data_IF_448031061091
#
_entry.id   IF_448031061091
#
_cell.length_a   1.000
_cell.length_b   1.000
_cell.length_c   1.000
_cell.angle_alpha   90.00
_cell.angle_beta   90.00
_cell.angle_gamma   90.00
#
_symmetry.space_group_name_H-M   'P 1'
#
loop_
_entity.id
_entity.type
_entity.pdbx_description
1 polymer ?
#
# COMPACT_ATOMS: atom_id res chain seq x y z
N UNK A 1 -57.02 -18.46 26.81
CA UNK A 1 -55.81 -17.48 27.97
C UNK A 1 -53.99 -17.16 26.86
N UNK A 2 -53.96 -16.41 26.46
CA UNK A 2 -53.18 -15.86 25.38
C UNK A 2 -51.59 -15.73 25.55
N UNK A 3 -50.56 -16.50 24.86
CA UNK A 3 -49.42 -16.49 25.12
C UNK A 3 -48.69 -15.69 24.66
N UNK A 4 -48.27 -14.44 24.66
CA UNK A 4 -47.41 -13.41 23.88
C UNK A 4 -46.62 -13.76 23.62
N UNK A 5 -46.10 -12.82 22.10
CA UNK A 5 -45.26 -12.87 21.58
C UNK A 5 -43.76 -12.12 22.18
N UNK A 6 -42.86 -13.28 22.51
CA UNK A 6 -41.52 -12.22 22.58
C UNK A 6 -40.84 -12.00 21.12
N UNK A 7 -40.80 -10.69 20.92
CA UNK A 7 -40.47 -10.05 20.26
C UNK A 7 -38.33 -9.91 20.68
N UNK A 8 -37.46 -10.96 20.11
CA UNK A 8 -36.31 -10.98 20.00
C UNK A 8 -35.53 -9.70 19.39
N UNK A 9 -35.20 -8.83 19.33
CA UNK A 9 -34.48 -7.67 19.01
C UNK A 9 -32.81 -7.69 19.09
N UNK A 10 -32.87 -8.77 18.16
CA UNK A 10 -30.86 -9.27 17.43
C UNK A 10 -30.44 -7.94 17.86
N UNK A 11 -29.68 -7.45 18.76
CA UNK A 11 -28.93 -5.87 18.30
C UNK A 11 -27.44 -6.58 17.37
N UNK A 12 -27.60 -6.33 16.46
CA UNK A 12 -26.26 -6.48 15.79
C UNK A 12 -25.19 -5.51 16.12
N UNK A 13 -24.33 -6.20 16.85
CA UNK A 13 -23.43 -5.46 17.22
C UNK A 13 -22.51 -5.22 16.13
N UNK A 14 -22.55 -3.84 15.68
CA UNK A 14 -21.73 -3.39 14.60
C UNK A 14 -20.39 -2.82 15.40
N UNK A 15 -19.72 -4.24 15.04
CA UNK A 15 -18.35 -3.98 15.59
C UNK A 15 -18.01 -2.25 14.76
N UNK A 16 -17.18 -1.12 14.87
CA UNK A 16 -16.31 -0.33 14.23
C UNK A 16 -15.30 -1.15 13.60
N UNK A 17 -14.99 -1.91 12.47
CA UNK A 17 -13.75 -1.69 11.94
C UNK A 17 -13.06 -0.45 11.81
N UNK A 18 -12.10 -1.02 12.68
CA UNK A 18 -10.99 0.35 13.27
C UNK A 18 -10.43 0.24 11.68
N UNK A 19 -10.42 0.38 10.47
CA UNK A 19 -9.67 1.05 9.48
C UNK A 19 -8.51 1.28 9.93
N UNK A 20 -7.25 0.53 10.32
CA UNK A 20 -6.33 0.92 10.33
C UNK A 20 -5.70 1.99 8.98
N UNK A 21 -5.99 3.35 8.96
CA UNK A 21 -5.63 4.39 7.93
C UNK A 21 -3.95 3.66 7.20
N UNK A 22 -3.91 3.32 5.95
CA UNK A 22 -2.41 3.00 5.30
C UNK A 22 -2.00 4.29 5.22
N UNK A 23 -0.75 4.06 5.92
CA UNK A 23 0.29 5.11 6.15
C UNK A 23 0.36 6.37 4.95
N UNK A 24 0.56 7.33 5.00
CA UNK A 24 0.28 8.43 4.34
C UNK A 24 1.52 8.57 3.09
N UNK A 25 1.59 8.96 2.00
CA UNK A 25 3.00 9.22 1.65
C UNK A 25 3.61 10.07 2.21
N UNK A 26 3.97 10.66 3.21
CA UNK A 26 4.88 11.81 3.47
C UNK A 26 5.08 10.76 4.63
N UNK A 27 4.79 10.22 5.28
CA UNK A 27 5.14 9.16 6.13
C UNK A 27 5.85 7.88 5.57
N UNK A 28 5.16 7.85 4.49
CA UNK A 28 6.26 6.18 3.71
C UNK A 28 7.50 6.84 3.55
N UNK A 29 7.75 8.17 2.76
CA UNK A 29 9.18 8.85 2.51
C UNK A 29 9.34 9.48 3.65
N UNK A 30 9.16 9.58 4.56
CA UNK A 30 9.99 10.21 5.95
C UNK A 30 11.14 8.41 6.12
N UNK A 31 9.75 7.46 6.35
CA UNK A 31 10.87 6.28 6.59
C UNK A 31 12.09 6.27 5.71
N UNK A 32 11.81 6.26 4.66
CA UNK A 32 12.84 5.96 3.50
C UNK A 32 13.73 6.55 3.35
N UNK A 33 13.58 8.79 3.79
CA UNK A 33 14.91 9.09 3.65
C UNK A 33 15.61 8.93 5.17
N UNK A 34 15.13 8.38 6.08
CA UNK A 34 15.24 8.30 7.44
C UNK A 34 16.10 6.67 7.42
N UNK A 35 16.07 6.18 6.87
CA UNK A 35 16.43 4.70 6.49
C UNK A 35 17.05 4.35 5.28
N UNK A 36 17.70 5.46 4.40
CA UNK A 36 18.76 5.31 3.27
C UNK A 36 19.94 5.98 3.54
N UNK A 37 20.69 4.49 3.80
CA UNK A 37 22.27 4.50 4.24
C UNK A 37 23.10 5.20 3.21
N UNK A 38 22.62 5.51 2.17
CA UNK A 38 23.58 6.53 0.81
C UNK A 38 22.96 8.42 1.11
N UNK A 39 22.04 8.85 1.86
CA UNK A 39 21.47 9.61 1.65
C UNK A 39 21.47 10.21 0.28
N UNK A 40 20.90 9.78 -0.78
CA UNK A 40 20.49 10.40 -1.72
C UNK A 40 19.07 9.98 -2.08
N UNK A 41 18.00 9.38 -1.33
CA UNK A 41 16.98 9.70 -1.69
C UNK A 41 16.14 10.62 -0.62
N UNK A 42 15.80 11.95 -1.40
CA UNK A 42 15.37 13.39 -0.68
C UNK A 42 13.61 12.79 -0.89
N UNK A 43 13.29 13.62 0.50
CA UNK A 43 11.90 13.68 0.05
C UNK A 43 10.56 14.38 -1.18
N UNK A 44 11.31 15.21 -2.07
CA UNK A 44 10.63 15.50 -3.40
C UNK A 44 10.36 14.09 -4.23
N UNK A 45 12.23 13.53 -4.55
CA UNK A 45 12.37 12.51 -5.17
C UNK A 45 11.36 11.53 -4.78
N UNK A 46 11.33 10.46 -3.64
CA UNK A 46 10.42 9.85 -2.79
C UNK A 46 9.14 10.13 -3.26
N UNK A 47 8.20 11.60 -2.89
CA UNK A 47 7.10 11.68 -3.08
C UNK A 47 6.91 11.82 -4.63
N UNK A 48 7.70 11.85 -5.41
CA UNK A 48 7.42 11.79 -6.94
C UNK A 48 7.39 10.57 -7.02
N UNK A 49 8.13 9.79 -6.80
CA UNK A 49 8.44 8.38 -6.78
C UNK A 49 6.95 7.52 -6.57
N UNK A 50 6.26 7.78 -5.14
CA UNK A 50 5.45 7.75 -4.57
C UNK A 50 3.98 8.01 -5.66
N UNK A 51 3.99 8.75 -5.91
CA UNK A 51 2.85 9.17 -7.07
C UNK A 51 2.89 8.50 -7.96
N UNK A 52 4.20 8.29 -8.95
CA UNK A 52 3.91 7.34 -9.85
C UNK A 52 3.57 6.02 -9.76
N UNK A 53 4.30 4.92 -8.50
CA UNK A 53 3.88 3.84 -8.16
C UNK A 53 2.36 3.73 -8.04
N UNK A 54 1.85 4.84 -7.73
CA UNK A 54 0.37 5.33 -6.74
C UNK A 54 -0.43 4.87 -8.31
N UNK A 55 -0.36 5.82 -9.28
CA UNK A 55 -0.67 5.59 -10.60
C UNK A 55 -0.23 4.51 -11.66
N UNK A 56 0.73 3.53 -11.83
CA UNK A 56 0.61 2.71 -12.58
C UNK A 56 0.56 1.42 -11.94
N UNK A 57 1.07 1.31 -10.22
CA UNK A 57 0.50 -0.13 -10.28
C UNK A 57 -0.49 -0.37 -9.50
N UNK A 58 -0.99 -1.88 -9.86
CA UNK A 58 -2.78 -2.78 -9.29
C UNK A 58 -2.03 -2.88 -7.72
N UNK A 59 -3.27 -2.60 -7.11
CA UNK A 59 -3.80 -2.30 -5.78
C UNK A 59 -2.73 -3.84 -4.87
N UNK A 60 -2.77 -4.62 -5.47
CA UNK A 60 -2.16 -5.99 -4.93
C UNK A 60 -0.39 -5.82 -4.81
N UNK A 61 -0.26 -5.48 -5.84
CA UNK A 61 1.36 -4.52 -5.89
C UNK A 61 1.97 -3.50 -5.63
N UNK A 62 0.92 -2.20 -5.26
CA UNK A 62 1.10 -1.07 -4.06
C UNK A 62 1.19 -1.42 -3.21
N UNK A 63 0.27 -2.17 -2.36
CA UNK A 63 0.33 -2.79 -0.94
C UNK A 63 1.43 -3.13 -0.34
N UNK A 64 1.93 -4.27 -1.20
CA UNK A 64 3.22 -4.73 -0.70
C UNK A 64 4.64 -3.89 -1.09
N UNK A 65 4.55 -3.59 -1.99
CA UNK A 65 5.60 -1.97 -2.33
C UNK A 65 5.52 -1.46 -1.02
N UNK A 66 4.01 -0.51 -0.94
CA UNK A 66 3.98 0.83 0.32
C UNK A 66 4.50 -0.24 1.41
N UNK A 67 3.60 -0.87 2.30
CA UNK A 67 4.24 -1.62 3.10
C UNK A 67 5.59 -1.70 3.33
N UNK A 68 6.39 -2.03 1.75
CA UNK A 68 7.96 -2.56 2.12
C UNK A 68 8.68 -1.16 2.25
N UNK A 69 8.41 -0.41 2.10
CA UNK A 69 8.64 1.01 1.77
C UNK A 69 8.63 1.81 3.25
N UNK A 70 7.69 1.38 3.87
CA UNK A 70 7.21 2.18 5.42
C UNK A 70 7.43 1.07 6.20
N UNK A 71 7.91 0.11 6.43
CA UNK A 71 8.87 -0.98 7.25
C UNK A 71 9.94 -1.31 6.90
N UNK A 72 10.40 -1.14 5.79
CA UNK A 72 11.89 -1.38 5.77
C UNK A 72 11.88 -2.74 5.37
N UNK A 73 10.52 -4.02 5.26
CA UNK A 73 10.39 -5.66 4.77
C UNK A 73 10.91 -5.62 3.89
N UNK A 74 11.82 -6.99 3.23
CA UNK A 74 11.45 -7.01 2.40
C UNK A 74 10.30 -8.16 1.53
N UNK A 75 10.11 -7.55 0.69
CA UNK A 75 8.59 -8.33 -0.52
C UNK A 75 8.83 -9.19 -1.17
N UNK A 76 9.81 -9.29 -1.38
CA UNK A 76 9.99 -10.34 -2.93
C UNK A 76 9.62 -11.42 -3.16
N UNK A 77 9.85 -12.03 -1.85
CA UNK A 77 8.88 -13.60 -2.00
C UNK A 77 7.45 -13.35 -2.24
N UNK A 78 6.40 -12.40 -1.96
CA UNK A 78 5.15 -11.81 -1.96
C UNK A 78 4.50 -11.53 -3.08
N UNK A 79 5.28 -10.78 -3.84
CA UNK A 79 5.55 -10.21 -5.31
C UNK A 79 6.06 -11.06 -5.99
N UNK A 80 6.65 -12.13 -5.89
CA UNK A 80 7.12 -13.66 -6.89
C UNK A 80 6.13 -14.51 -6.72
N UNK A 81 4.95 -14.36 -5.59
CA UNK A 81 4.04 -15.26 -4.94
C UNK A 81 2.52 -14.75 -5.93
N UNK A 82 2.33 -13.79 -6.62
CA UNK A 82 1.26 -12.96 -7.17
C UNK A 82 1.13 -13.90 -8.19
N UNK A 83 -0.24 -13.86 -8.59
CA UNK A 83 -0.54 -14.48 -9.89
C UNK A 83 0.21 -13.42 -10.66
N UNK A 84 -0.04 -14.23 -12.11
CA UNK A 84 0.85 -13.73 -13.32
C UNK A 84 2.09 -12.93 -13.09
N UNK A 85 2.78 -12.93 -12.91
CA UNK A 85 4.17 -12.65 -12.79
C UNK A 85 4.91 -11.75 -14.00
N UNK A 86 4.09 -12.16 -15.13
CA UNK A 86 4.24 -11.28 -16.36
C UNK A 86 3.81 -9.90 -16.46
N UNK A 87 2.83 -9.77 -15.52
CA UNK A 87 2.29 -8.26 -14.84
C UNK A 87 3.10 -7.55 -13.93
N UNK A 88 3.28 -8.40 -13.08
CA UNK A 88 4.22 -7.73 -12.37
C UNK A 88 5.40 -6.86 -12.87
N UNK A 89 5.86 -7.91 -13.43
CA UNK A 89 7.18 -7.51 -14.23
C UNK A 89 7.27 -6.43 -15.18
N UNK A 90 5.79 -6.14 -16.24
CA UNK A 90 5.17 -5.31 -16.55
C UNK A 90 4.99 -4.19 -16.00
N UNK A 91 4.45 -3.77 -14.89
CA UNK A 91 4.55 -2.76 -14.34
C UNK A 91 5.17 -2.23 -13.70
N UNK A 92 6.14 -3.02 -13.12
CA UNK A 92 7.49 -2.48 -12.63
C UNK A 92 8.58 -1.99 -13.52
N UNK A 93 8.48 -2.52 -14.92
CA UNK A 93 9.14 -1.62 -16.42
C UNK A 93 8.18 -0.58 -16.51
N UNK A 94 6.69 -0.46 -16.43
CA UNK A 94 6.36 1.32 -16.46
C UNK A 94 6.64 2.14 -15.76
N UNK A 95 6.27 1.07 -14.26
CA UNK A 95 7.04 2.28 -13.10
C UNK A 95 8.31 3.19 -13.29
N UNK A 96 9.25 2.14 -13.60
CA UNK A 96 10.55 2.37 -13.87
C UNK A 96 10.56 3.55 -14.92
N UNK A 97 10.10 3.30 -16.04
CA UNK A 97 9.85 4.28 -17.25
C UNK A 97 9.42 5.62 -16.67
N UNK A 98 8.02 5.93 -15.77
CA UNK A 98 7.11 6.34 -15.24
C UNK A 98 8.30 7.46 -14.68
N UNK A 99 9.37 6.82 -13.61
CA UNK A 99 10.16 7.68 -12.70
C UNK A 99 11.27 8.32 -13.62
N UNK A 100 11.41 7.75 -14.45
CA UNK A 100 12.39 8.16 -15.36
C UNK A 100 12.27 9.76 -16.19
N UNK A 101 10.86 9.94 -16.63
CA UNK A 101 10.07 10.63 -16.95
C UNK A 101 9.84 11.85 -16.49
N UNK A 102 9.63 11.76 -15.21
CA UNK A 102 8.57 12.54 -13.82
C UNK A 102 9.63 12.79 -12.96
N UNK A 103 10.41 12.16 -11.94
CA UNK A 103 11.09 12.35 -11.19
C UNK A 103 12.95 12.83 -10.79
N UNK A 104 13.65 11.76 -12.52
CA UNK A 104 14.71 11.76 -12.71
C UNK A 104 15.26 12.87 -13.70
#
# INVERSE_FOLDING_TARGET
MTIKHFFGCAAVLLLPQIALAAPTPQATCQVMVDTDPSGQITMEECLCTYQVADQILDDDIKELLFKSWYTGENVTDQLNALPNPKRVKKQFSRMERGMKQNCL
#
